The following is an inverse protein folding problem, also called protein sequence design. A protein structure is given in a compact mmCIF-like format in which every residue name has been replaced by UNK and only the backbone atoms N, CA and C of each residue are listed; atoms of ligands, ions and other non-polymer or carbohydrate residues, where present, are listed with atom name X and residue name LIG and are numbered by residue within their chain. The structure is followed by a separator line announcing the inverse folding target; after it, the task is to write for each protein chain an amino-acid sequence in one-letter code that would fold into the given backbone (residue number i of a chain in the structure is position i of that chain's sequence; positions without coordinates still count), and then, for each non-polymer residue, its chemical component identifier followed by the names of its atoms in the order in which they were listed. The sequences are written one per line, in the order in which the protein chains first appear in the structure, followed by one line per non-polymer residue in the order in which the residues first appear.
data_IF_853583254840
#
_entry.id   IF_853583254840
#
_cell.length_a   1.000
_cell.length_b   1.000
_cell.length_c   1.000
_cell.angle_alpha   90.00
_cell.angle_beta   90.00
_cell.angle_gamma   90.00
#
_symmetry.space_group_name_H-M   'P 1'
#
loop_
_entity.id
_entity.type
_entity.pdbx_description
1 polymer ?
#
# COMPACT_ATOMS: atom_id res chain seq x y z
N UNK A 1 9.09 5.78 -17.04
CA UNK A 1 10.42 5.00 -17.93
C UNK A 1 11.58 5.54 -17.15
N UNK A 2 11.84 5.92 -16.12
CA UNK A 2 12.81 5.06 -14.72
C UNK A 2 13.03 3.78 -14.71
N UNK A 3 13.83 2.75 -15.75
CA UNK A 3 14.19 2.02 -14.86
C UNK A 3 15.36 1.93 -13.72
N UNK A 4 15.20 1.64 -12.59
CA UNK A 4 15.81 1.05 -11.45
C UNK A 4 16.04 0.03 -11.57
N UNK A 5 17.25 -0.60 -11.39
CA UNK A 5 17.30 -1.85 -11.06
C UNK A 5 17.05 -2.90 -10.36
N UNK A 6 16.26 -3.84 -11.11
CA UNK A 6 16.16 -5.37 -10.60
C UNK A 6 17.02 -5.87 -10.62
N UNK A 7 17.49 -6.54 -8.93
CA UNK A 7 18.26 -7.63 -9.39
C UNK A 7 18.06 -7.76 -7.37
N UNK A 8 17.92 -7.23 -5.70
CA UNK A 8 19.02 -7.47 -4.84
C UNK A 8 17.87 -6.51 -3.60
N UNK A 9 16.86 -6.06 -3.99
CA UNK A 9 15.79 -5.79 -2.74
C UNK A 9 14.37 -6.38 -2.82
N UNK A 10 14.22 -7.68 -3.72
CA UNK A 10 12.45 -7.95 -3.63
C UNK A 10 12.41 -8.90 -2.28
N UNK A 11 13.27 -9.13 -1.72
CA UNK A 11 12.43 -9.73 -0.09
C UNK A 11 11.98 -8.45 0.52
N UNK A 12 12.71 -7.41 0.65
CA UNK A 12 12.16 -6.61 1.76
C UNK A 12 10.76 -5.74 1.44
N UNK A 13 10.53 -5.65 -0.18
CA UNK A 13 9.86 -4.98 -0.50
C UNK A 13 8.36 -5.08 -0.97
N UNK A 14 7.98 -6.40 -0.61
CA UNK A 14 6.60 -7.02 -0.51
C UNK A 14 6.30 -6.81 0.69
N UNK A 15 7.48 -6.77 1.98
CA UNK A 15 6.80 -6.82 3.22
C UNK A 15 6.45 -5.51 3.60
N UNK A 16 6.44 -4.24 3.07
CA UNK A 16 6.11 -2.76 2.69
C UNK A 16 4.49 -2.97 2.41
N UNK A 17 4.24 -3.41 1.57
CA UNK A 17 2.63 -3.23 1.19
C UNK A 17 1.69 -4.86 1.22
N UNK A 18 2.63 -5.99 1.94
CA UNK A 18 1.46 -6.99 2.05
C UNK A 18 1.25 -7.27 3.98
N UNK A 19 0.47 -5.94 4.20
CA UNK A 19 -0.04 -5.84 5.93
C UNK A 19 -1.08 -6.41 6.38
N UNK A 20 -1.14 -6.86 7.33
CA UNK A 20 -2.17 -7.33 8.52
C UNK A 20 -2.23 -5.90 9.09
N UNK A 21 -3.39 -5.42 9.18
CA UNK A 21 -3.84 -4.37 9.94
C UNK A 21 -4.56 -4.81 10.91
N UNK A 22 -4.13 -4.46 12.08
CA UNK A 22 -5.70 -4.87 13.16
C UNK A 22 -5.58 -3.34 13.95
N UNK A 23 -7.34 -2.68 13.90
CA UNK A 23 -7.56 -1.75 14.34
C UNK A 23 -8.13 -2.16 15.21
N UNK A 24 -8.03 -1.38 16.53
CA UNK A 24 -8.63 -1.64 18.16
C UNK A 24 -9.43 -0.52 18.69
N UNK A 25 -10.02 -0.61 19.34
CA UNK A 25 -10.51 0.39 20.70
C UNK A 25 -9.39 1.32 21.11
N UNK A 26 -8.37 1.07 21.12
CA UNK A 26 -6.87 1.80 21.60
C UNK A 26 -6.37 2.51 20.70
N UNK A 27 -6.24 1.59 19.25
CA UNK A 27 -5.55 1.86 18.16
C UNK A 27 -6.47 1.87 16.78
N UNK A 28 -7.57 3.03 17.05
CA UNK A 28 -8.35 3.09 15.68
C UNK A 28 -7.59 3.46 14.69
N UNK A 29 -7.07 3.77 14.45
CA UNK A 29 -5.90 4.74 13.06
C UNK A 29 -5.03 3.84 12.73
N UNK A 30 -4.69 3.44 11.55
CA UNK A 30 -3.19 3.54 10.80
C UNK A 30 -3.46 4.01 9.98
N UNK A 31 -1.69 3.98 8.87
CA UNK A 31 -1.58 4.94 8.21
C UNK A 31 -1.07 3.97 7.21
N UNK A 32 -1.56 3.77 5.80
CA UNK A 32 -1.09 3.11 4.60
C UNK A 32 -0.18 4.30 3.85
N UNK A 33 0.89 3.03 3.40
CA UNK A 33 1.74 3.90 2.46
C UNK A 33 2.26 3.07 0.79
N UNK A 34 2.58 3.46 -0.07
CA UNK A 34 3.10 2.21 -0.93
C UNK A 34 4.70 2.55 -0.48
N UNK A 35 5.12 1.13 -1.06
CA UNK A 35 6.91 1.17 -0.98
C UNK A 35 7.34 1.83 -1.24
N UNK A 36 8.38 2.60 -0.55
CA UNK A 36 9.07 3.68 -0.69
C UNK A 36 8.23 5.13 -0.80
N UNK A 37 7.28 5.28 -0.60
CA UNK A 37 6.64 6.48 -0.15
C UNK A 37 7.37 7.89 0.83
N UNK A 38 7.79 8.70 0.46
CA UNK A 38 7.43 9.63 -1.06
C UNK A 38 7.85 9.58 -1.96
N UNK A 39 8.71 8.56 -2.64
CA UNK A 39 9.31 8.47 -3.83
C UNK A 39 7.95 7.29 -4.83
N UNK A 40 8.48 7.41 -5.84
CA UNK A 40 7.90 7.02 -6.80
C UNK A 40 7.54 5.25 -6.30
N UNK A 41 6.57 4.57 -6.88
CA UNK A 41 6.51 3.07 -6.38
C UNK A 41 7.05 2.16 -7.82
N UNK A 42 7.15 0.86 -7.29
CA UNK A 42 8.20 0.04 -8.56
C UNK A 42 6.92 -0.56 -9.62
N UNK A 43 7.61 -0.85 -10.45
CA UNK A 43 6.83 -1.27 -11.46
C UNK A 43 6.81 -3.18 -10.64
N UNK A 44 5.82 -3.56 -11.66
CA UNK A 44 5.42 -4.95 -11.07
C UNK A 44 4.83 -5.07 -9.32
N UNK A 45 4.58 -4.15 -8.74
CA UNK A 45 3.94 -4.21 -7.68
C UNK A 45 2.66 -5.17 -7.36
N UNK A 46 2.73 -6.37 -6.42
CA UNK A 46 1.48 -7.40 -5.95
C UNK A 46 1.44 -6.65 -4.70
N UNK A 47 0.56 -5.69 -4.30
CA UNK A 47 0.25 -5.74 -3.12
C UNK A 47 -1.04 -5.93 -2.46
N UNK A 48 -1.01 -6.25 -1.43
CA UNK A 48 -2.77 -6.77 -0.36
C UNK A 48 -2.38 -6.10 0.71
N UNK A 49 -3.32 -5.51 1.52
CA UNK A 49 -2.87 -4.65 2.91
C UNK A 49 -4.67 -5.24 3.17
N UNK A 50 -4.38 -6.20 4.40
CA UNK A 50 -5.96 -6.65 5.10
C UNK A 50 -6.41 -5.89 6.59
N UNK A 51 -7.07 -5.10 6.51
CA UNK A 51 -7.53 -4.15 7.40
C UNK A 51 -8.50 -4.93 8.36
N UNK A 52 -8.33 -5.12 9.25
CA UNK A 52 -9.47 -5.83 10.41
C UNK A 52 -9.60 -5.06 11.43
N UNK A 53 -10.97 -4.30 11.63
CA UNK A 53 -11.44 -3.72 12.73
C UNK A 53 -12.48 -4.35 13.84
N UNK A 54 -12.77 -3.71 14.94
CA UNK A 54 -13.58 -4.70 15.94
C UNK A 54 -15.26 -4.76 15.37
N UNK A 55 -15.83 -5.92 16.52
CA UNK A 55 -17.39 -6.02 15.79
C UNK A 55 -17.91 -5.16 15.94
N UNK A 56 -18.81 -4.74 14.60
CA UNK A 56 -19.69 -3.56 15.12
C UNK A 56 -19.17 -2.02 14.52
N UNK A 57 -17.63 -1.88 14.50
CA UNK A 57 -17.06 -0.90 13.52
C UNK A 57 -17.14 -1.32 11.87
N UNK A 58 -17.17 -0.21 11.34
CA UNK A 58 -16.81 -0.22 9.93
C UNK A 58 -15.45 0.99 9.71
N UNK A 59 -14.63 0.27 9.17
CA UNK A 59 -13.20 1.33 8.90
C UNK A 59 -13.67 2.76 7.88
N UNK A 60 -13.15 3.20 7.89
CA UNK A 60 -13.12 4.43 6.81
C UNK A 60 -11.35 4.68 6.03
N UNK A 61 -12.02 4.62 5.04
CA UNK A 61 -10.55 4.99 4.23
C UNK A 61 -10.50 6.07 3.80
N UNK A 62 -9.33 6.94 3.99
CA UNK A 62 -8.76 8.77 3.48
C UNK A 62 -7.99 8.41 2.57
N UNK A 63 -8.33 9.26 1.32
CA UNK A 63 -6.60 8.88 1.03
C UNK A 63 -5.92 10.68 0.97
N UNK A 64 -4.96 10.69 1.65
CA UNK A 64 -3.99 12.15 1.52
C UNK A 64 -3.24 12.75 0.29
N UNK A 65 -2.51 11.47 -0.38
CA UNK A 65 -2.19 11.18 -1.39
C UNK A 65 -2.51 10.15 -2.28
N UNK A 66 -2.41 10.51 -3.55
CA UNK A 66 -2.72 9.60 -4.85
C UNK A 66 -2.32 9.86 -5.79
N UNK A 67 -1.33 8.96 -6.67
CA UNK A 67 -0.60 9.20 -7.46
C UNK A 67 -0.11 7.76 -8.26
N UNK A 68 -0.74 7.57 -9.34
CA UNK A 68 -0.77 6.42 -10.12
C UNK A 68 -0.15 6.44 -11.29
N UNK A 69 0.13 6.03 -12.34
CA UNK A 69 -0.08 5.64 -13.87
C UNK A 69 -1.43 5.88 -14.31
N UNK A 70 -1.26 6.64 -15.38
CA UNK A 70 -2.59 7.40 -15.72
C UNK A 70 -2.47 6.19 -16.83
N UNK A 71 -3.63 5.75 -17.16
CA UNK A 71 -3.96 4.60 -18.26
C UNK A 71 -5.53 4.00 -18.58
N UNK A 72 -6.43 4.05 -19.72
CA UNK A 72 -7.71 4.39 -20.00
C UNK A 72 -8.11 2.63 -19.36
N UNK A 73 -8.98 3.05 -18.31
CA UNK A 73 -9.72 1.84 -17.30
C UNK A 73 -8.69 1.32 -16.34
N UNK A 74 -7.44 2.29 -16.15
CA UNK A 74 -6.64 1.32 -15.25
C UNK A 74 -5.91 0.42 -15.52
N UNK A 75 -5.62 -0.07 -16.67
CA UNK A 75 -4.99 -1.32 -17.40
C UNK A 75 -3.54 -0.63 -17.06
N UNK A 76 -2.55 -2.14 -17.46
CA UNK A 76 -1.28 -1.81 -17.78
C UNK A 76 -0.84 -1.45 -19.31
#
# INVERSE_FOLDING_TARGET
MNDHPNTEASSNLKEDCDLDILLTNENPVATLKSPFFPTDYLNDLDCSIIVKAPIGSHPTLQFHHFDIEDSDKCVP
#
